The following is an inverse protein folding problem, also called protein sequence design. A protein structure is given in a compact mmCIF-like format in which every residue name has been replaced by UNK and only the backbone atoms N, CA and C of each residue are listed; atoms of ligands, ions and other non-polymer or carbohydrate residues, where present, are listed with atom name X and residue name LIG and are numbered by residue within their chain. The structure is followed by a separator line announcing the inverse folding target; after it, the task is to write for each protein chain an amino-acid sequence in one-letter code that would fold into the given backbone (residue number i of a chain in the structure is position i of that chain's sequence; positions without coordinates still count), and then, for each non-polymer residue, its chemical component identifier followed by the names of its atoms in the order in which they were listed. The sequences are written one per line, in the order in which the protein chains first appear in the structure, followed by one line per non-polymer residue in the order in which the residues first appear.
data_IF_828864049536
#
_entry.id   IF_828864049536
#
_cell.length_a   1.000
_cell.length_b   1.000
_cell.length_c   1.000
_cell.angle_alpha   90.00
_cell.angle_beta   90.00
_cell.angle_gamma   90.00
#
_symmetry.space_group_name_H-M   'P 1'
#
loop_
_entity.id
_entity.type
_entity.pdbx_description
1 polymer ?
#
# COMPACT_ATOMS: atom_id res chain seq x y z
N UNK A 1 3.75 -4.71 -0.57
CA UNK A 1 4.35 -5.80 0.11
C UNK A 1 5.14 -5.28 1.24
N UNK A 2 4.53 -4.26 2.29
CA UNK A 2 5.38 -3.97 3.53
C UNK A 2 4.16 -4.93 4.21
N UNK A 3 4.80 -5.97 5.14
CA UNK A 3 3.99 -6.70 6.47
C UNK A 3 3.20 -5.78 7.32
N UNK A 4 3.46 -4.74 7.86
CA UNK A 4 3.05 -4.19 8.41
C UNK A 4 2.23 -3.04 8.35
N UNK A 5 2.08 -2.78 6.44
CA UNK A 5 1.16 -1.59 6.10
C UNK A 5 0.37 -2.92 5.68
N UNK A 6 0.02 -4.09 5.25
CA UNK A 6 -1.23 -5.41 5.93
C UNK A 6 -1.76 -5.47 6.97
N UNK A 7 -1.04 -5.45 8.03
CA UNK A 7 -0.85 -5.33 9.54
C UNK A 7 -1.88 -4.16 10.08
N UNK A 8 -1.95 -3.21 9.50
CA UNK A 8 -2.93 -2.18 9.79
C UNK A 8 -3.89 -2.09 9.01
N UNK A 9 -3.80 -2.51 7.92
CA UNK A 9 -4.97 -2.28 7.17
C UNK A 9 -6.49 -2.24 6.95
N UNK A 10 -6.75 -2.62 8.40
CA UNK A 10 -8.28 -2.13 8.50
C UNK A 10 -8.19 -1.08 9.86
N UNK A 11 -7.23 -0.31 10.06
CA UNK A 11 -6.99 0.98 10.45
C UNK A 11 -7.08 1.52 9.83
N UNK A 12 -6.33 1.61 8.33
CA UNK A 12 -6.18 2.76 7.46
C UNK A 12 -8.30 2.82 7.01
N UNK A 13 -8.58 1.61 6.66
CA UNK A 13 -10.06 1.64 6.04
C UNK A 13 -10.57 2.45 7.27
N UNK A 14 -10.87 2.43 8.41
CA UNK A 14 -11.22 3.10 9.15
C UNK A 14 -10.68 4.93 9.32
N UNK A 15 -9.41 4.69 9.19
CA UNK A 15 -9.22 6.40 9.04
C UNK A 15 -9.86 6.99 7.68
N UNK A 16 -9.82 6.29 6.70
CA UNK A 16 -10.67 6.86 5.38
C UNK A 16 -11.65 6.89 5.39
N UNK A 17 -12.73 5.78 5.85
CA UNK A 17 -13.94 6.03 6.54
C UNK A 17 -13.71 7.44 7.31
N UNK A 18 -13.34 7.75 8.45
CA UNK A 18 -13.76 9.15 8.86
C UNK A 18 -13.03 10.37 8.32
N UNK A 19 -11.77 9.78 7.40
CA UNK A 19 -11.17 10.93 6.61
C UNK A 19 -12.48 11.95 5.48
N UNK A 20 -13.24 10.79 4.85
CA UNK A 20 -14.47 10.90 4.41
C UNK A 20 -15.98 11.50 5.18
N UNK A 21 -16.48 11.37 6.02
CA UNK A 21 -16.99 11.97 7.00
C UNK A 21 -16.78 13.10 7.26
N UNK A 22 -15.45 13.57 7.48
CA UNK A 22 -15.05 14.51 8.06
C UNK A 22 -14.60 16.11 6.93
N UNK A 23 -14.79 15.20 5.49
CA UNK A 23 -14.32 16.06 4.39
C UNK A 23 -13.20 16.68 4.23
N UNK A 24 -11.99 15.48 5.00
CA UNK A 24 -10.65 15.71 4.60
C UNK A 24 -10.54 14.08 3.52
N UNK A 25 -9.73 14.93 2.69
CA UNK A 25 -8.81 14.68 1.45
C UNK A 25 -7.97 12.98 1.79
N UNK A 26 -8.44 11.88 1.61
CA UNK A 26 -7.90 10.55 1.78
C UNK A 26 -6.66 10.49 0.51
N UNK A 27 -5.29 10.07 0.69
CA UNK A 27 -4.63 9.96 -0.47
C UNK A 27 -3.37 9.06 0.17
N UNK A 28 -3.18 7.87 -0.50
CA UNK A 28 -2.69 6.97 -0.85
C UNK A 28 -1.01 7.01 -1.57
N UNK A 29 0.29 6.88 -0.89
CA UNK A 29 1.11 7.28 -1.86
C UNK A 29 1.70 5.96 -1.76
N UNK A 30 2.85 5.74 -2.48
CA UNK A 30 3.63 4.48 -3.02
C UNK A 30 4.82 4.81 -2.18
N UNK A 31 5.71 3.67 -1.67
CA UNK A 31 7.23 4.98 -1.30
C UNK A 31 8.47 3.84 -1.72
N UNK A 32 7.97 2.79 -2.17
CA UNK A 32 8.71 1.45 -2.61
C UNK A 32 10.13 1.01 -1.67
N UNK A 33 9.54 -0.12 -1.28
CA UNK A 33 10.09 -0.40 0.09
C UNK A 33 11.16 -1.52 -0.28
N UNK A 34 11.23 -1.99 -1.38
CA UNK A 34 12.34 -2.48 -1.91
C UNK A 34 11.57 -2.65 -3.88
N UNK A 35 11.98 -1.84 -3.96
CA UNK A 35 11.95 -1.14 -5.66
C UNK A 35 13.34 -1.52 -6.53
N UNK A 36 12.59 -2.22 -7.30
CA UNK A 36 14.40 -2.99 -7.88
C UNK A 36 14.50 -4.20 -7.51
N UNK A 37 13.91 -5.27 -6.26
CA UNK A 37 13.89 -5.82 -5.82
C UNK A 37 15.13 -5.91 -4.75
N UNK A 38 15.76 -6.46 -4.14
CA UNK A 38 16.89 -6.37 -2.67
C UNK A 38 17.40 -7.40 -1.90
N UNK A 39 17.02 -7.88 -1.22
CA UNK A 39 17.48 -8.84 -0.23
C UNK A 39 17.17 -10.36 -1.09
N UNK A 40 18.64 -10.99 -1.58
CA UNK A 40 18.15 -12.14 -2.15
C UNK A 40 17.13 -13.24 -1.62
N UNK A 41 16.58 -14.17 -2.22
CA UNK A 41 15.34 -15.35 -2.23
C UNK A 41 15.88 -16.21 -0.89
N UNK A 42 16.88 -15.92 -0.06
CA UNK A 42 17.26 -16.76 1.02
C UNK A 42 16.30 -17.73 2.18
N UNK A 43 17.01 -18.77 2.26
CA UNK A 43 16.41 -19.02 3.87
C UNK A 43 16.37 -18.24 4.92
N UNK A 44 17.31 -17.59 5.24
CA UNK A 44 17.39 -16.08 6.47
C UNK A 44 16.47 -15.50 5.85
N UNK A 45 16.76 -14.98 4.97
CA UNK A 45 15.26 -13.81 4.35
C UNK A 45 13.60 -14.23 5.00
N UNK A 46 14.04 -15.48 4.35
CA UNK A 46 12.22 -16.57 4.58
C UNK A 46 12.34 -16.46 5.57
N UNK A 47 12.94 -16.95 6.59
CA UNK A 47 13.20 -16.94 7.86
C UNK A 47 12.54 -15.78 8.98
N UNK A 48 13.35 -14.58 8.80
CA UNK A 48 12.74 -13.26 9.18
C UNK A 48 11.60 -12.80 8.12
N UNK A 49 11.32 -13.16 7.25
CA UNK A 49 9.83 -13.19 7.21
C UNK A 49 8.47 -13.59 7.55
N UNK A 50 9.04 -15.38 7.84
CA UNK A 50 7.85 -15.86 8.70
C UNK A 50 7.65 -15.19 10.40
N UNK A 51 8.62 -15.12 10.33
CA UNK A 51 8.71 -14.24 11.82
C UNK A 51 8.02 -13.22 12.16
N UNK A 52 7.95 -12.34 10.88
CA UNK A 52 7.48 -11.12 10.78
C UNK A 52 6.31 -11.23 10.73
N UNK A 53 5.68 -11.86 9.99
CA UNK A 53 4.46 -11.85 9.16
C UNK A 53 3.46 -13.12 10.86
N UNK A 54 4.14 -14.21 11.44
CA UNK A 54 3.53 -14.67 12.48
C UNK A 54 3.44 -13.68 13.43
N UNK A 55 4.44 -12.30 13.75
CA UNK A 55 4.23 -11.56 14.90
C UNK A 55 3.06 -10.13 14.55
N UNK A 56 3.07 -10.08 13.21
CA UNK A 56 2.03 -9.36 12.99
C UNK A 56 0.49 -9.97 12.88
N UNK A 57 0.33 -11.08 12.71
CA UNK A 57 -0.51 -11.38 12.81
C UNK A 57 -1.02 -11.97 14.06
N UNK A 58 -0.60 -12.42 14.92
CA UNK A 58 -0.60 -12.30 16.24
C UNK A 58 -1.08 -11.17 16.99
N UNK A 59 -0.38 -9.51 16.65
CA UNK A 59 -0.78 -8.72 17.45
C UNK A 59 -1.89 -7.88 16.58
N UNK A 60 -2.33 -8.35 15.37
CA UNK A 60 -3.12 -7.28 14.03
C UNK A 60 -4.83 -8.34 13.93
N UNK A 61 -3.97 -9.84 14.03
CA UNK A 61 -5.39 -10.56 13.45
C UNK A 61 -5.25 -10.82 12.01
N UNK A 62 -4.57 -10.02 11.56
CA UNK A 62 -4.47 -10.12 9.66
C UNK A 62 -3.90 -11.51 9.72
N UNK A 63 -4.79 -12.14 8.77
CA UNK A 63 -4.45 -13.37 7.91
C UNK A 63 -3.57 -13.13 7.00
N UNK A 64 -2.02 -14.05 7.27
CA UNK A 64 -1.05 -14.49 6.27
C UNK A 64 -1.49 -16.40 5.87
N UNK A 65 -0.94 -16.54 4.66
CA UNK A 65 -1.24 -17.38 4.14
C UNK A 65 -0.56 -17.82 2.96
N UNK A 66 -1.03 -18.99 2.37
CA UNK A 66 -0.83 -19.25 0.59
C UNK A 66 0.69 -19.98 0.97
N UNK A 67 1.44 -20.22 -0.29
CA UNK A 67 3.24 -21.20 -0.06
C UNK A 67 4.22 -20.30 -0.64
N UNK A 68 4.10 -18.62 -0.76
CA UNK A 68 5.17 -17.76 -1.23
C UNK A 68 6.38 -18.17 -0.49
N UNK A 69 6.42 -18.28 0.82
CA UNK A 69 7.81 -19.12 1.12
C UNK A 69 8.51 -19.92 1.63
N UNK A 70 7.47 -21.29 0.71
CA UNK A 70 7.68 -22.45 0.49
C UNK A 70 8.66 -22.26 -0.75
N UNK A 71 8.20 -21.27 -2.11
CA UNK A 71 9.08 -21.43 -3.32
C UNK A 71 10.64 -21.28 -3.23
N UNK A 72 11.11 -22.02 -3.96
CA UNK A 72 12.58 -22.01 -4.01
C UNK A 72 13.14 -20.56 -4.30
N UNK A 73 12.41 -20.10 -5.48
CA UNK A 73 12.88 -18.39 -5.66
C UNK A 73 11.63 -17.51 -6.04
N UNK A 74 11.89 -16.61 -5.36
CA UNK A 74 11.56 -15.44 -5.87
C UNK A 74 11.37 -14.32 -5.62
N UNK A 75 11.59 -13.00 -6.48
CA UNK A 75 12.00 -11.73 -6.82
C UNK A 75 11.08 -10.90 -5.73
N UNK A 76 12.11 -10.57 -4.71
CA UNK A 76 10.92 -9.63 -4.02
C UNK A 76 10.77 -8.21 -4.37
N UNK A 77 10.63 -7.94 -5.49
CA UNK A 77 10.31 -6.28 -6.02
C UNK A 77 9.00 -6.05 -5.90
N UNK A 78 9.31 -4.92 -5.38
CA UNK A 78 8.04 -4.32 -4.63
C UNK A 78 7.15 -3.00 -5.90
N UNK A 79 8.35 -2.80 -7.06
CA UNK A 79 8.00 -1.77 -7.85
C UNK A 79 7.28 -2.28 -8.39
N UNK A 80 7.01 -3.43 -8.92
CA UNK A 80 5.13 -4.07 -9.93
C UNK A 80 3.93 -3.50 -9.05
N UNK A 81 3.89 -4.06 -7.50
CA UNK A 81 3.09 -4.07 -7.12
C UNK A 81 2.57 -2.00 -6.77
N UNK A 82 3.47 -1.37 -6.98
CA UNK A 82 3.74 -0.24 -6.39
C UNK A 82 3.05 1.23 -7.48
N UNK A 83 3.84 0.15 -8.90
CA UNK A 83 3.11 0.98 -10.03
C UNK A 83 1.88 0.61 -10.51
N UNK A 84 1.52 -0.74 -10.16
CA UNK A 84 -0.18 -1.18 -9.85
C UNK A 84 -1.31 -0.24 -9.89
N UNK A 85 -0.39 -0.03 -8.20
CA UNK A 85 -1.55 0.81 -7.84
C UNK A 85 -1.43 2.52 -8.16
N UNK A 86 -0.79 2.94 -8.73
CA UNK A 86 -0.13 4.31 -9.25
C UNK A 86 -1.50 4.08 -10.23
N UNK A 87 -1.45 3.28 -11.54
CA UNK A 87 -1.99 2.89 -12.42
C UNK A 87 -3.32 3.02 -12.03
N UNK A 88 -3.88 2.40 -11.43
CA UNK A 88 -5.06 2.47 -10.75
C UNK A 88 -5.41 3.60 -9.76
N UNK A 89 -5.23 4.33 -9.63
CA UNK A 89 -5.67 5.21 -8.88
C UNK A 89 -5.55 6.23 -9.76
N UNK A 90 -4.82 6.59 -10.93
CA UNK A 90 -4.93 7.16 -11.90
C UNK A 90 -6.45 6.87 -13.15
N UNK A 91 -6.61 5.60 -13.44
CA UNK A 91 -7.65 5.48 -13.82
C UNK A 91 -8.81 5.76 -13.39
N UNK A 92 -9.15 5.10 -12.45
CA UNK A 92 -10.32 5.46 -11.28
C UNK A 92 -10.53 7.30 -11.41
N UNK A 93 -9.26 7.95 -10.86
CA UNK A 93 -9.61 9.03 -11.46
C UNK A 93 -10.60 9.75 -12.50
N UNK A 94 -9.98 8.95 -13.67
CA UNK A 94 -10.22 9.55 -14.64
C UNK A 94 -11.45 8.71 -15.35
N UNK A 95 -12.02 7.99 -14.88
CA UNK A 95 -13.29 7.12 -14.49
C UNK A 95 -14.34 7.71 -14.04
N UNK A 96 -13.95 8.52 -13.06
CA UNK A 96 -14.78 8.89 -12.13
C UNK A 96 -15.69 8.36 -11.16
N UNK A 97 -14.59 6.58 -10.68
CA UNK A 97 -15.33 5.41 -10.29
C UNK A 97 -15.41 6.09 -8.92
N UNK A 98 -17.17 5.89 -8.08
CA UNK A 98 -17.45 6.13 -6.73
C UNK A 98 -17.14 4.78 -5.62
N UNK A 99 -17.36 3.87 -6.64
CA UNK A 99 -17.62 2.77 -5.85
C UNK A 99 -16.39 1.43 -5.72
N UNK A 100 -15.44 1.79 -6.33
CA UNK A 100 -13.88 1.74 -6.45
C UNK A 100 -13.20 2.26 -6.12
N UNK A 101 -12.33 2.41 -5.20
CA UNK A 101 -11.29 3.03 -4.72
C UNK A 101 -9.85 2.65 -4.57
N UNK A 102 -8.69 3.49 -5.07
CA UNK A 102 -7.07 2.97 -4.71
C UNK A 102 -7.54 2.48 -3.76
N UNK A 103 -7.61 2.43 -2.49
CA UNK A 103 -7.49 1.69 -1.11
C UNK A 103 -8.18 0.48 -1.36
N UNK A 104 -9.20 0.04 -2.34
CA UNK A 104 -9.75 -1.11 -2.67
C UNK A 104 -8.86 -1.73 -3.37
N UNK A 105 -8.29 -1.25 -4.49
CA UNK A 105 -6.81 -1.68 -5.07
C UNK A 105 -5.93 -2.41 -4.31
N UNK A 106 -5.37 -1.28 -3.26
CA UNK A 106 -4.25 -1.63 -2.28
C UNK A 106 -4.67 -2.58 -1.24
N UNK A 107 -5.81 -2.70 -0.91
CA UNK A 107 -6.08 -3.87 -0.04
C UNK A 107 -6.25 -5.50 -0.90
N UNK A 108 -6.90 -5.21 -1.99
CA UNK A 108 -6.77 -6.55 -2.95
C UNK A 108 -5.53 -6.79 -3.41
N UNK A 109 -4.60 -6.09 -3.43
CA UNK A 109 -3.57 -6.54 -3.81
C UNK A 109 -2.40 -7.24 -3.10
N UNK A 110 -2.55 -7.11 -1.29
CA UNK A 110 -2.08 -7.07 -0.22
C UNK A 110 -2.74 -8.88 0.44
N UNK A 111 -4.05 -8.88 -0.27
CA UNK A 111 -4.53 -9.99 0.34
C UNK A 111 -4.27 -10.88 -0.80
N UNK A 112 -4.04 -10.65 -2.31
CA UNK A 112 -3.74 -11.53 -2.98
C UNK A 112 -2.23 -12.32 -2.79
N UNK A 113 -1.51 -11.38 -2.62
CA UNK A 113 0.30 -11.29 -1.92
C UNK A 113 -0.15 -12.10 -0.84
N UNK A 114 -0.50 -12.10 0.76
CA UNK A 114 -0.72 -12.47 1.84
C UNK A 114 -1.17 -13.44 2.41
N UNK A 115 -2.20 -13.65 1.70
CA UNK A 115 -3.42 -14.61 1.83
C UNK A 115 -3.42 -15.94 0.82
N UNK A 116 -2.90 -15.35 -0.44
CA UNK A 116 -3.13 -16.85 -1.39
C UNK A 116 -1.85 -16.60 -1.79
N UNK A 117 -0.69 -16.05 -1.26
CA UNK A 117 0.88 -16.14 -2.20
C UNK A 117 0.86 -16.08 -3.19
N UNK A 118 0.34 -15.35 -4.20
CA UNK A 118 0.31 -14.96 -5.52
C UNK A 118 1.48 -14.01 -6.01
N UNK A 119 2.28 -14.04 -7.14
CA UNK A 119 3.13 -13.17 -7.53
C UNK A 119 3.05 -11.88 -8.21
N UNK A 120 3.09 -10.83 -7.30
CA UNK A 120 2.61 -9.23 -7.94
C UNK A 120 3.59 -8.71 -8.79
N UNK A 121 4.54 -9.44 -9.05
CA UNK A 121 5.16 -9.18 -10.34
C UNK A 121 4.50 -9.58 -11.69
N UNK A 122 3.46 -10.43 -12.03
CA UNK A 122 3.31 -10.94 -13.16
C UNK A 122 1.98 -9.90 -13.37
N UNK A 123 1.97 -9.51 -14.44
CA UNK A 123 0.44 -9.03 -14.78
C UNK A 123 -0.92 -9.62 -14.66
N UNK A 124 -1.03 -10.86 -14.99
CA UNK A 124 -2.26 -11.51 -14.54
C UNK A 124 -2.60 -11.87 -13.12
N UNK A 125 -1.26 -11.21 -12.14
CA UNK A 125 -1.58 -11.18 -11.43
C UNK A 125 -3.56 -10.21 -10.76
N UNK A 126 -2.99 -9.09 -11.38
CA UNK A 126 -4.26 -8.00 -11.65
C UNK A 126 -5.73 -8.49 -12.07
N UNK A 127 -5.98 -9.26 -12.87
CA UNK A 127 -6.83 -9.15 -13.56
C UNK A 127 -8.04 -9.57 -12.69
N UNK A 128 -8.38 -10.22 -11.59
CA UNK A 128 -8.99 -10.55 -11.17
C UNK A 128 -9.57 -9.28 -9.62
N UNK A 129 -8.39 -8.41 -10.22
CA UNK A 129 -8.71 -6.92 -9.13
C UNK A 129 -9.21 -6.10 -9.79
N UNK A 130 -8.75 -6.15 -11.10
CA UNK A 130 -9.55 -5.10 -12.73
C UNK A 130 -10.69 -4.91 -12.63
N UNK A 131 -11.49 -6.58 -12.74
CA UNK A 131 -12.60 -7.16 -12.80
C UNK A 131 -13.76 -6.40 -11.68
N UNK A 132 -13.02 -5.61 -10.73
CA UNK A 132 -13.48 -5.01 -9.77
C UNK A 132 -14.28 -3.90 -10.17
N UNK A 133 -14.14 -2.94 -11.44
CA UNK A 133 -14.37 -2.15 -12.27
C UNK A 133 -13.21 -0.92 -12.78
N UNK A 134 -11.91 -1.49 -13.21
CA UNK A 134 -11.16 -1.09 -14.17
C UNK A 134 -11.31 -2.13 -15.83
N UNK A 135 -10.90 -1.67 -16.61
CA UNK A 135 -10.91 -2.39 -17.87
C UNK A 135 -9.48 -2.97 -17.49
N UNK A 136 -9.22 -4.63 -17.75
CA UNK A 136 -8.04 -5.61 -17.27
C UNK A 136 -7.04 -4.52 -18.92
N UNK A 137 -7.73 -4.68 -19.64
CA UNK A 137 -6.69 -4.64 -21.35
C UNK A 137 -5.92 -3.02 -21.39
N UNK A 138 -6.98 -1.86 -21.07
CA UNK A 138 -6.94 -0.55 -20.72
C UNK A 138 -5.44 -0.55 -19.81
N UNK A 139 -5.71 -1.15 -18.31
CA UNK A 139 -5.19 -1.65 -17.37
C UNK A 139 -3.49 -2.01 -17.41
N UNK A 140 -3.53 -2.69 -18.13
CA UNK A 140 -1.92 -3.76 -18.65
C UNK A 140 -1.42 -2.78 -19.82
N UNK A 141 -2.36 -1.74 -20.79
CA UNK A 141 -1.23 -1.13 -21.52
C UNK A 141 -0.86 -0.02 -20.86
N UNK A 142 -1.38 0.49 -19.87
CA UNK A 142 -0.62 1.71 -18.87
C UNK A 142 -0.12 0.83 -17.78
N UNK A 143 -0.02 0.25 -17.40
CA UNK A 143 0.75 -0.40 -16.12
C UNK A 143 2.38 -0.41 -17.25
N UNK A 144 2.48 -0.88 -18.71
CA UNK A 144 3.59 -1.85 -19.03
C UNK A 144 4.45 -0.13 -19.54
N UNK A 145 3.52 0.73 -19.47
CA UNK A 145 3.80 2.19 -20.42
C UNK A 145 5.12 2.81 -19.40
N UNK A 146 6.14 3.33 -20.48
CA UNK A 146 7.35 4.38 -19.59
C UNK A 146 6.50 4.96 -18.85
N UNK A 147 5.41 5.87 -19.04
CA UNK A 147 5.02 7.01 -18.73
C UNK A 147 4.44 6.42 -16.92
N UNK A 148 4.06 5.45 -16.75
CA UNK A 148 3.78 5.11 -15.56
C UNK A 148 4.85 4.37 -14.25
N UNK A 149 6.04 3.96 -15.29
CA UNK A 149 7.25 3.43 -14.71
C UNK A 149 8.05 4.89 -14.24
N UNK A 150 8.09 6.15 -15.03
CA UNK A 150 8.25 7.51 -14.71
C UNK A 150 7.40 7.71 -13.31
N UNK A 151 6.76 7.62 -13.72
CA UNK A 151 4.95 8.10 -12.43
C UNK A 151 5.55 7.50 -11.43
N UNK A 152 5.54 6.35 -10.71
CA UNK A 152 5.92 5.54 -9.35
C UNK A 152 7.34 5.86 -9.19
N UNK A 153 8.56 6.30 -9.82
CA UNK A 153 9.58 6.59 -9.42
C UNK A 153 9.37 8.32 -8.98
N UNK A 154 8.43 8.96 -9.40
CA UNK A 154 8.33 10.27 -9.12
C UNK A 154 7.55 9.73 -7.45
N UNK A 155 6.56 9.22 -7.49
CA UNK A 155 5.98 9.05 -6.02
C UNK A 155 7.18 8.54 -4.96
N UNK A 156 8.15 7.31 -5.02
CA UNK A 156 9.19 7.31 -4.31
C UNK A 156 10.43 8.66 -3.96
N UNK A 157 10.66 9.34 -5.15
CA UNK A 157 11.15 10.68 -4.95
C UNK A 157 10.39 11.74 -3.88
N UNK A 158 9.08 11.65 -3.83
CA UNK A 158 8.22 12.43 -2.83
C UNK A 158 8.19 11.98 -1.66
N UNK A 159 8.03 10.54 -1.67
CA UNK A 159 8.29 9.73 0.05
C UNK A 159 9.46 10.63 0.71
N UNK A 160 10.66 9.99 -0.17
CA UNK A 160 12.14 10.45 0.09
C UNK A 160 12.06 11.88 0.65
N UNK A 161 11.96 12.91 0.06
CA UNK A 161 11.93 14.32 0.48
C UNK A 161 10.96 14.45 1.43
N UNK A 162 10.14 13.83 1.40
CA UNK A 162 9.28 14.32 2.89
C UNK A 162 9.79 13.51 4.60
N UNK A 163 10.96 12.57 4.30
CA UNK A 163 11.88 12.33 5.15
C UNK A 163 11.57 10.55 5.60
N UNK A 164 10.50 10.19 4.86
CA UNK A 164 9.85 9.31 4.81
C UNK A 164 11.01 7.93 4.37
N UNK A 165 11.01 7.50 5.70
CA UNK A 165 11.84 5.70 5.39
C UNK A 165 11.16 4.55 5.85
N UNK A 166 10.24 4.78 6.67
CA UNK A 166 9.82 3.78 7.19
C UNK A 166 8.25 3.77 7.21
N UNK A 167 7.70 2.18 6.73
CA UNK A 167 6.31 2.09 5.93
C UNK A 167 5.38 0.99 7.03
N UNK A 168 4.14 1.10 7.70
CA UNK A 168 3.76 2.42 7.00
C UNK A 168 3.59 4.09 7.73
N UNK A 169 3.92 5.20 7.14
CA UNK A 169 4.21 6.09 7.75
C UNK A 169 2.91 7.08 7.39
N UNK A 170 1.86 7.67 7.99
CA UNK A 170 0.98 8.27 8.44
C UNK A 170 0.99 9.98 8.80
N UNK A 171 0.64 10.81 7.40
CA UNK A 171 0.55 12.25 7.69
C UNK A 171 -0.82 12.67 7.40
N UNK A 172 -0.42 13.99 8.00
CA UNK A 172 -1.16 14.87 7.85
C UNK A 172 -0.66 16.40 7.22
N UNK A 173 -1.34 16.45 5.99
CA UNK A 173 -0.76 17.89 5.60
C UNK A 173 -2.22 19.15 5.47
N UNK A 174 -1.63 20.19 6.15
CA UNK A 174 -2.46 21.34 6.39
C UNK A 174 -1.86 22.64 6.00
N UNK A 175 -2.44 23.33 4.95
CA UNK A 175 -1.72 24.82 4.22
C UNK A 175 -0.49 24.64 3.70
N UNK A 176 -0.05 23.43 3.26
CA UNK A 176 0.84 23.01 2.51
C UNK A 176 2.41 22.24 3.48
N UNK A 177 2.01 22.24 4.84
CA UNK A 177 2.89 21.24 5.78
C UNK A 177 2.60 20.30 6.45
N UNK A 178 3.61 19.66 6.18
CA UNK A 178 2.95 17.84 6.60
C UNK A 178 3.30 17.46 8.17
N UNK A 179 2.44 17.31 9.14
CA UNK A 179 2.96 16.89 10.33
C UNK A 179 2.72 14.98 10.53
N UNK A 180 3.78 14.26 10.92
CA UNK A 180 3.79 13.01 10.72
C UNK A 180 2.82 12.44 12.40
N UNK A 181 1.91 11.49 12.19
CA UNK A 181 0.90 11.47 12.82
C UNK A 181 1.33 9.77 13.47
N UNK A 182 2.04 9.17 12.85
CA UNK A 182 2.53 7.44 13.34
C UNK A 182 3.43 7.04 12.26
N UNK A 183 4.07 5.98 12.56
CA UNK A 183 5.06 4.98 11.87
C UNK A 183 4.61 3.96 12.48
N UNK A 184 4.76 2.79 11.50
CA UNK A 184 4.17 1.15 11.84
C UNK A 184 3.34 1.12 12.50
N UNK A 185 3.00 0.49 13.55
CA UNK A 185 1.76 -0.28 14.01
C UNK A 185 1.32 0.80 15.15
N UNK A 186 0.07 1.28 14.95
CA UNK A 186 -1.11 2.02 15.45
C UNK A 186 -2.46 1.65 15.42
N UNK A 187 -3.29 2.28 16.76
CA UNK A 187 -4.63 1.59 16.72
C UNK A 187 -5.39 3.01 15.63
N UNK A 188 -6.68 2.52 15.38
CA UNK A 188 -7.51 3.35 15.21
C UNK A 188 -7.82 4.93 15.61
N UNK A 189 -7.78 4.36 16.96
CA UNK A 189 -8.48 5.71 18.38
C UNK A 189 -7.61 6.15 18.49
N UNK A 190 -6.08 6.05 18.41
CA UNK A 190 -4.49 7.10 18.33
C UNK A 190 -4.72 7.56 17.38
N UNK A 191 -4.97 7.22 16.09
CA UNK A 191 -4.65 7.71 15.02
C UNK A 191 -5.72 8.82 14.81
N UNK A 192 -6.83 8.85 14.90
CA UNK A 192 -7.85 9.70 14.70
C UNK A 192 -7.84 10.67 15.85
N UNK A 193 -7.30 10.60 17.23
CA UNK A 193 -7.29 11.19 18.15
C UNK A 193 -5.58 12.68 17.87
N UNK A 194 -4.46 11.72 17.09
CA UNK A 194 -3.65 12.63 16.90
C UNK A 194 -3.94 13.37 15.69
N UNK A 195 -4.88 13.15 14.52
CA UNK A 195 -5.63 14.00 13.75
C UNK A 195 -6.13 14.91 13.62
N UNK A 196 -7.18 14.66 15.19
CA UNK A 196 -8.18 15.90 15.69
C UNK A 196 -7.27 16.70 16.38
N UNK A 197 -6.01 16.09 17.15
CA UNK A 197 -5.48 17.04 17.81
C UNK A 197 -4.09 17.94 16.91
N UNK A 198 -3.96 17.70 15.72
CA UNK A 198 -3.01 18.61 14.87
C UNK A 198 -4.22 19.22 13.85
N UNK A 199 -5.58 19.14 14.17
CA UNK A 199 -6.82 19.54 13.09
C UNK A 199 -7.56 20.89 14.57
N UNK A 200 -6.90 20.94 15.36
CA UNK A 200 -7.54 21.42 16.58
C UNK A 200 -7.03 22.70 16.82
N UNK A 201 -5.55 22.01 16.89
CA UNK A 201 -4.70 23.02 17.66
C UNK A 201 -4.09 24.77 17.01
N UNK A 202 -5.10 24.78 16.15
CA UNK A 202 -5.06 25.93 15.25
C UNK A 202 -6.54 27.01 15.20
N UNK A 203 -6.88 26.83 16.42
CA UNK A 203 -8.07 28.05 16.74
C UNK A 203 -6.60 29.08 17.61
#
# INVERSE_FOLDING_TARGET
MCSWCWGISPVIEGLAAYCSAQGIAFVLTVGGLRAGGGDPWTEPFKAFLRNEWAHIQQVTGQPFGGDLLSRDTFNYDTEPACRAVVTAAMMIELQELETFTVLDFFKAVQYKFYVEGQDPTQVEFYRSICDLGLNFSEFVLLFESPMMKRRVEQEFKSCRSWGINAFPSILVERKGERTLLAVGEVSEAQLIARLEEVMGRAR
#
